data_IF_908068349116
#
_entry.id   IF_908068349116
#
_cell.length_a   1.000
_cell.length_b   1.000
_cell.length_c   1.000
_cell.angle_alpha   90.00
_cell.angle_beta   90.00
_cell.angle_gamma   90.00
#
_symmetry.space_group_name_H-M   'P 1'
#
loop_
_entity.id
_entity.type
_entity.pdbx_description
1 polymer ?
#
# COMPACT_ATOMS: atom_id res chain seq x y z
N UNK A 1 90.89 30.07 -41.37
CA UNK A 1 90.77 31.13 -41.87
C UNK A 1 89.14 31.49 -42.66
N UNK A 2 88.74 32.52 -42.58
CA UNK A 2 87.72 33.65 -43.08
C UNK A 2 86.02 32.30 -43.08
N UNK A 3 85.56 33.17 -42.12
CA UNK A 3 84.54 34.36 -41.92
C UNK A 3 83.44 34.31 -43.44
N UNK A 4 82.60 34.36 -43.29
CA UNK A 4 81.54 35.12 -43.70
C UNK A 4 80.02 34.80 -42.50
N UNK A 5 79.65 36.08 -42.61
CA UNK A 5 78.16 36.04 -41.45
C UNK A 5 77.11 36.30 -42.92
N UNK A 6 75.69 36.20 -42.86
CA UNK A 6 74.79 36.72 -43.43
C UNK A 6 73.18 35.70 -42.57
N UNK A 7 72.47 36.28 -41.60
CA UNK A 7 71.79 37.41 -41.88
C UNK A 7 70.26 36.69 -42.16
N UNK A 8 69.25 36.39 -41.22
CA UNK A 8 67.93 36.47 -41.19
C UNK A 8 66.78 36.55 -42.45
N UNK A 9 65.90 35.44 -42.20
CA UNK A 9 64.61 35.98 -42.55
C UNK A 9 63.79 35.19 -41.42
N UNK A 10 62.99 36.11 -40.99
CA UNK A 10 61.83 35.54 -39.68
C UNK A 10 61.21 34.86 -40.32
N UNK A 11 59.98 33.92 -40.01
CA UNK A 11 59.17 33.38 -40.60
C UNK A 11 58.61 33.40 -38.77
N UNK A 12 57.89 34.35 -38.46
CA UNK A 12 56.28 33.77 -37.42
C UNK A 12 55.49 32.60 -37.62
N UNK A 13 55.18 31.89 -37.48
CA UNK A 13 54.35 31.05 -37.40
C UNK A 13 53.68 30.65 -35.71
N UNK A 14 52.68 31.71 -35.51
CA UNK A 14 51.73 31.61 -34.61
C UNK A 14 51.21 30.44 -34.06
N UNK A 15 51.60 29.99 -33.22
CA UNK A 15 51.14 28.68 -31.89
C UNK A 15 49.34 29.54 -31.68
N UNK A 16 48.58 28.78 -31.97
CA UNK A 16 47.75 28.54 -30.89
C UNK A 16 47.58 27.12 -30.26
N UNK A 17 48.56 27.12 -29.19
CA UNK A 17 47.75 26.21 -28.21
C UNK A 17 46.62 25.95 -27.64
N UNK A 18 45.58 24.92 -28.42
CA UNK A 18 44.57 24.65 -27.63
C UNK A 18 44.73 24.49 -26.66
N UNK A 19 44.75 25.30 -25.61
CA UNK A 19 44.75 24.80 -24.26
C UNK A 19 43.30 24.54 -23.99
N UNK A 20 42.79 22.94 -24.08
CA UNK A 20 41.44 22.15 -23.42
C UNK A 20 41.27 22.95 -22.01
N UNK A 21 40.86 23.92 -21.86
CA UNK A 21 40.48 24.60 -20.32
C UNK A 21 39.81 22.92 -20.29
N UNK A 22 39.41 21.73 -19.53
CA UNK A 22 38.78 21.46 -18.90
C UNK A 22 38.19 22.24 -17.81
N UNK A 23 36.60 22.60 -18.30
CA UNK A 23 35.70 23.18 -17.41
C UNK A 23 35.58 21.68 -16.62
N UNK A 24 36.04 21.37 -15.58
CA UNK A 24 35.39 20.17 -14.51
C UNK A 24 34.03 21.41 -14.43
N UNK A 25 33.24 21.08 -15.03
CA UNK A 25 31.85 21.20 -14.05
C UNK A 25 31.75 20.55 -13.24
N UNK A 26 31.65 21.05 -11.79
CA UNK A 26 30.90 20.69 -10.00
C UNK A 26 30.03 19.90 -10.97
N UNK A 27 30.45 18.38 -10.69
CA UNK A 27 28.98 17.44 -10.71
C UNK A 27 28.34 18.25 -9.36
N UNK A 28 27.50 19.07 -9.99
CA UNK A 28 26.56 19.13 -8.73
C UNK A 28 25.53 17.43 -9.20
N UNK A 29 25.90 16.99 -8.13
CA UNK A 29 25.21 15.68 -7.45
C UNK A 29 23.89 16.65 -7.00
N UNK A 30 22.78 15.95 -8.56
CA UNK A 30 21.58 15.29 -8.42
C UNK A 30 21.01 15.36 -7.35
N UNK A 31 21.03 15.72 -6.28
CA UNK A 31 20.13 15.21 -5.48
C UNK A 31 18.55 14.74 -6.04
N UNK A 32 18.85 13.37 -6.20
CA UNK A 32 17.43 12.79 -6.93
C UNK A 32 16.39 13.32 -5.46
N UNK A 33 15.88 14.52 -5.78
CA UNK A 33 14.94 14.88 -5.79
C UNK A 33 13.77 13.26 -4.86
N UNK A 34 13.53 13.12 -4.07
CA UNK A 34 13.17 12.05 -3.60
C UNK A 34 11.54 12.60 -4.75
N UNK A 35 10.43 11.62 -5.16
CA UNK A 35 9.77 12.32 -6.09
C UNK A 35 8.64 12.51 -4.50
N UNK A 36 8.04 13.77 -4.72
CA UNK A 36 6.74 14.11 -3.72
C UNK A 36 6.05 13.27 -3.85
N UNK A 37 5.48 12.52 -2.80
CA UNK A 37 4.73 11.46 -2.26
C UNK A 37 3.44 11.92 -2.47
N UNK A 38 2.83 11.94 -3.79
CA UNK A 38 1.87 13.09 -4.28
C UNK A 38 0.70 11.31 -4.44
N UNK A 39 0.17 11.35 -3.78
CA UNK A 39 -0.96 10.23 -3.68
C UNK A 39 -2.65 10.74 -4.22
N UNK A 40 -2.64 11.96 -4.23
CA UNK A 40 -3.78 13.08 -4.43
C UNK A 40 -4.79 12.18 -5.78
N UNK A 41 -3.67 11.48 -6.82
CA UNK A 41 -4.11 10.39 -7.81
C UNK A 41 -5.63 9.28 -7.47
N UNK A 42 -5.48 9.19 -6.24
CA UNK A 42 -6.42 8.31 -5.59
C UNK A 42 -7.58 8.36 -5.38
N UNK A 43 -7.90 10.09 -5.71
CA UNK A 43 -9.19 10.45 -5.39
C UNK A 43 -9.95 10.26 -6.08
N UNK A 44 -9.39 10.43 -7.16
CA UNK A 44 -10.63 9.83 -8.65
C UNK A 44 -11.23 8.64 -8.79
N UNK A 45 -10.93 8.04 -7.73
CA UNK A 45 -11.72 6.44 -7.46
C UNK A 45 -12.29 6.51 -6.40
N UNK A 46 -12.61 7.45 -5.65
CA UNK A 46 -13.39 7.63 -4.56
C UNK A 46 -15.01 8.24 -5.05
N UNK A 47 -15.72 8.61 -4.05
CA UNK A 47 -17.09 8.68 -4.79
C UNK A 47 -17.21 10.50 -5.08
N UNK A 48 -18.27 10.72 -6.12
CA UNK A 48 -19.00 9.81 -6.58
C UNK A 48 -18.41 8.55 -7.69
N UNK A 49 -19.36 7.58 -7.94
CA UNK A 49 -20.57 7.13 -7.22
C UNK A 49 -20.36 6.64 -5.77
N UNK A 50 -21.32 6.21 -5.05
CA UNK A 50 -20.99 5.95 -3.17
C UNK A 50 -20.08 4.92 -2.76
N UNK A 51 -20.24 3.86 -3.70
CA UNK A 51 -19.13 3.00 -3.86
C UNK A 51 -17.78 3.17 -4.30
N UNK A 52 -17.53 4.29 -5.21
CA UNK A 52 -16.36 4.34 -5.78
C UNK A 52 -15.92 3.91 -6.77
N UNK A 53 -15.01 4.27 -7.42
CA UNK A 53 -14.49 3.36 -9.21
C UNK A 53 -13.84 2.18 -8.62
N UNK A 54 -13.82 1.25 -7.72
CA UNK A 54 -12.77 0.23 -7.38
C UNK A 54 -12.51 -0.09 -8.38
N UNK A 55 -13.21 -0.88 -9.85
CA UNK A 55 -12.56 -1.52 -11.09
C UNK A 55 -11.61 -0.65 -11.65
N UNK A 56 -11.51 0.45 -11.88
CA UNK A 56 -11.10 1.70 -12.61
C UNK A 56 -9.42 1.75 -12.04
N UNK A 57 -9.75 1.57 -10.47
CA UNK A 57 -8.45 1.50 -10.17
C UNK A 57 -6.99 0.82 -9.71
N UNK A 58 -7.86 -0.48 -9.95
CA UNK A 58 -6.93 -2.08 -9.80
C UNK A 58 -6.89 -1.79 -11.53
N UNK A 59 -7.18 -1.22 -12.16
CA UNK A 59 -6.85 -1.24 -13.72
C UNK A 59 -5.79 -0.01 -14.14
N UNK A 60 -5.46 1.10 -12.75
CA UNK A 60 -4.58 2.31 -13.24
C UNK A 60 -3.26 1.55 -12.80
N UNK A 61 -2.47 1.96 -14.16
CA UNK A 61 -0.74 1.39 -14.49
C UNK A 61 -0.02 2.20 -13.16
N UNK A 62 -0.64 3.10 -11.91
CA UNK A 62 0.32 3.66 -10.68
C UNK A 62 0.16 2.57 -9.98
N UNK A 63 -1.17 2.08 -9.72
CA UNK A 63 -1.40 1.31 -8.63
C UNK A 63 -0.49 0.10 -8.36
N UNK A 64 0.24 -0.52 -9.35
CA UNK A 64 0.95 -1.60 -8.87
C UNK A 64 2.27 -1.03 -8.15
N UNK A 65 3.02 -0.35 -8.97
CA UNK A 65 3.68 1.01 -8.06
C UNK A 65 3.79 1.42 -6.99
N UNK A 66 2.57 2.05 -6.98
CA UNK A 66 2.16 2.39 -5.19
C UNK A 66 1.98 1.25 -4.35
N UNK A 67 1.53 0.44 -4.47
CA UNK A 67 1.82 -0.73 -3.91
C UNK A 67 2.52 -1.35 -3.49
N UNK A 68 3.90 -1.35 -4.52
CA UNK A 68 5.56 -1.88 -4.11
C UNK A 68 6.31 -0.72 -3.13
N UNK A 69 6.06 0.66 -3.41
CA UNK A 69 6.18 1.63 -2.59
C UNK A 69 6.16 1.31 -1.45
N UNK A 70 4.77 0.93 -0.95
CA UNK A 70 4.15 1.34 0.46
C UNK A 70 3.98 -0.12 1.28
N UNK A 71 3.88 -1.15 0.87
CA UNK A 71 4.12 -2.12 1.27
C UNK A 71 5.14 -2.79 1.27
N UNK A 72 6.11 -2.71 2.03
CA UNK A 72 7.51 -3.08 2.03
C UNK A 72 7.75 -4.25 2.78
N UNK A 73 6.99 -4.18 4.00
CA UNK A 73 7.29 -5.33 5.20
C UNK A 73 7.30 -6.54 4.27
N UNK A 74 8.23 -7.49 4.99
CA UNK A 74 8.55 -8.94 5.13
C UNK A 74 7.01 -9.67 5.24
N UNK A 75 7.25 -10.70 4.47
CA UNK A 75 5.34 -11.37 4.57
C UNK A 75 6.06 -12.58 4.60
N UNK A 76 5.53 -13.79 5.51
CA UNK A 76 5.22 -15.52 5.33
C UNK A 76 3.91 -15.95 5.50
N UNK A 77 3.67 -15.07 5.62
CA UNK A 77 2.58 -15.92 6.24
C UNK A 77 1.05 -16.29 4.99
N UNK A 78 1.14 -15.58 3.86
CA UNK A 78 0.69 -16.19 3.02
C UNK A 78 1.52 -16.63 1.55
N UNK A 79 1.31 -17.94 1.47
CA UNK A 79 2.11 -18.86 0.34
C UNK A 79 2.46 -20.15 0.81
N UNK A 80 3.80 -20.73 0.56
CA UNK A 80 4.11 -22.49 0.80
C UNK A 80 5.80 -22.15 0.80
N UNK A 81 5.97 -22.66 1.50
CA UNK A 81 7.98 -22.68 1.87
C UNK A 81 7.98 -23.02 0.55
N UNK A 82 7.51 -24.37 0.00
CA UNK A 82 8.05 -25.00 -1.03
C UNK A 82 8.08 -24.14 -2.76
N UNK A 83 7.33 -23.36 -2.53
CA UNK A 83 6.94 -22.70 -3.79
C UNK A 83 7.36 -21.43 -4.01
N UNK A 84 7.44 -20.93 -2.51
CA UNK A 84 8.00 -19.34 -2.31
C UNK A 84 6.49 -18.39 -1.58
N UNK A 85 6.94 -17.78 -0.91
CA UNK A 85 6.33 -16.38 -0.81
C UNK A 85 6.51 -15.34 -1.19
N UNK A 86 5.05 -14.74 -1.87
CA UNK A 86 4.95 -13.53 -2.90
C UNK A 86 5.07 -12.45 -1.70
N UNK A 87 5.70 -11.18 -2.67
CA UNK A 87 5.91 -10.26 -1.46
C UNK A 87 4.23 -9.39 -0.93
N UNK A 88 4.50 -8.64 0.29
CA UNK A 88 3.56 -7.86 0.59
C UNK A 88 2.55 -6.85 -0.36
N UNK A 89 3.46 -6.66 -1.36
CA UNK A 89 2.63 -5.78 -2.52
C UNK A 89 1.61 -6.84 -3.43
N UNK A 90 2.13 -7.48 -3.43
CA UNK A 90 1.94 -9.05 -4.68
C UNK A 90 0.82 -9.62 -3.61
N UNK A 91 1.17 -9.63 -2.80
CA UNK A 91 0.00 -10.33 -1.68
C UNK A 91 -1.37 -9.07 -1.69
N UNK A 92 -0.79 -8.16 -1.28
CA UNK A 92 -1.93 -7.08 -1.30
C UNK A 92 -2.86 -7.25 -2.55
N UNK A 93 -2.22 -7.12 -3.48
CA UNK A 93 -2.85 -7.09 -5.31
C UNK A 93 -3.69 -8.11 -5.47
N UNK A 94 -3.53 -9.71 -4.87
CA UNK A 94 -4.09 -10.51 -4.77
C UNK A 94 -5.77 -10.58 -3.96
N UNK A 95 -5.32 -9.62 -2.36
CA UNK A 95 -6.70 -9.27 -1.71
C UNK A 95 -7.51 -8.42 -2.69
N UNK A 96 -6.82 -7.73 -3.03
CA UNK A 96 -7.73 -6.13 -4.06
C UNK A 96 -8.01 -6.91 -5.41
N UNK A 97 -8.16 -8.35 -5.77
CA UNK A 97 -8.24 -8.82 -7.22
C UNK A 97 -9.28 -8.40 -7.85
N UNK A 98 -10.79 -8.97 -6.78
CA UNK A 98 -12.58 -8.67 -6.90
C UNK A 98 -12.38 -7.93 -6.30
N UNK A 99 -12.35 -6.41 -7.01
CA UNK A 99 -12.80 -5.18 -6.32
C UNK A 99 -14.09 -5.05 -5.79
N UNK A 100 -14.29 -4.11 -4.58
CA UNK A 100 -15.67 -4.23 -3.87
C UNK A 100 -16.04 -2.76 -3.93
N UNK A 101 -15.06 -1.68 -3.12
CA UNK A 101 -15.48 -0.67 -2.85
C UNK A 101 -14.24 0.71 -2.43
N UNK A 102 -13.98 1.63 -3.01
CA UNK A 102 -13.36 2.80 -2.70
C UNK A 102 -14.09 4.06 -1.81
N UNK A 103 -13.77 4.12 -0.82
CA UNK A 103 -14.78 5.10 0.25
C UNK A 103 -13.51 6.10 0.70
N UNK A 104 -14.66 7.24 0.92
CA UNK A 104 -13.79 8.32 1.66
C UNK A 104 -14.28 8.33 2.50
N UNK A 105 -13.62 9.36 3.64
CA UNK A 105 -13.83 9.63 4.96
C UNK A 105 -13.28 11.26 5.66
N UNK A 106 -13.88 11.99 6.01
CA UNK A 106 -13.51 13.16 6.32
C UNK A 106 -12.64 14.22 5.08
N UNK A 107 -12.81 13.59 4.12
CA UNK A 107 -11.55 14.42 2.93
C UNK A 107 -10.20 14.39 2.91
N UNK A 108 -9.64 13.09 3.77
CA UNK A 108 -8.81 13.24 4.05
C UNK A 108 -8.22 11.07 3.89
N UNK A 109 -9.17 10.51 4.49
CA UNK A 109 -8.86 8.77 4.22
C UNK A 109 -9.30 8.21 2.98
N UNK A 110 -8.68 7.25 2.67
CA UNK A 110 -9.29 6.31 1.63
C UNK A 110 -9.77 5.16 2.18
N UNK A 111 -10.66 3.71 1.82
CA UNK A 111 -10.51 2.87 2.12
C UNK A 111 -10.93 2.24 0.84
N UNK A 112 -10.38 1.06 0.05
CA UNK A 112 -10.12 0.10 -0.98
C UNK A 112 -10.21 -0.81 -0.56
N UNK A 113 -11.45 -1.80 -0.99
CA UNK A 113 -11.75 -2.88 -0.44
C UNK A 113 -11.84 -4.07 -1.66
N UNK A 114 -11.17 -5.09 -1.29
CA UNK A 114 -11.48 -6.50 -2.27
C UNK A 114 -11.53 -7.58 -1.49
N UNK A 115 -11.73 -8.81 -2.81
CA UNK A 115 -11.33 -10.19 -2.35
C UNK A 115 -10.39 -11.04 -2.86
N UNK A 116 -9.43 -12.01 -2.23
CA UNK A 116 -8.61 -13.07 -3.27
C UNK A 116 -9.66 -13.34 -4.79
N UNK A 117 -9.73 -13.26 -5.84
CA UNK A 117 -9.97 -14.37 -6.83
C UNK A 117 -10.78 -15.75 -6.46
N UNK A 118 -12.09 -15.87 -6.58
CA UNK A 118 -12.52 -17.45 -6.24
C UNK A 118 -12.39 -17.50 -4.90
N UNK A 119 -11.91 -16.90 -3.92
CA UNK A 119 -11.87 -16.94 -2.11
C UNK A 119 -12.32 -16.10 -1.84
N UNK A 120 -13.21 -15.27 -1.61
CA UNK A 120 -13.87 -14.15 -0.95
C UNK A 120 -13.65 -14.34 0.12
N UNK A 121 -13.95 -15.44 1.32
CA UNK A 121 -13.23 -15.49 2.67
C UNK A 121 -12.18 -14.47 2.93
N UNK A 122 -11.40 -14.55 2.20
CA UNK A 122 -9.95 -13.87 1.98
C UNK A 122 -10.00 -12.30 1.73
N UNK A 123 -10.63 -11.33 2.55
CA UNK A 123 -10.75 -9.98 1.73
C UNK A 123 -9.61 -9.04 2.39
N UNK A 124 -9.63 -8.03 1.64
CA UNK A 124 -8.40 -6.65 1.94
C UNK A 124 -9.36 -5.93 1.81
N UNK A 125 -8.48 -4.80 2.72
CA UNK A 125 -8.84 -3.38 3.07
C UNK A 125 -7.73 -2.73 2.97
N UNK A 126 -7.05 -1.87 1.69
CA UNK A 126 -6.06 -1.03 1.90
C UNK A 126 -6.59 0.36 2.39
N UNK A 127 -5.98 1.20 3.27
CA UNK A 127 -6.28 2.25 3.69
C UNK A 127 -5.11 3.16 3.86
N UNK A 128 -5.52 4.33 3.07
CA UNK A 128 -4.69 5.45 2.65
C UNK A 128 -4.74 6.88 3.48
N UNK A 129 -3.79 7.26 4.17
CA UNK A 129 -3.89 8.81 5.00
C UNK A 129 -3.52 9.80 4.04
N UNK A 130 -4.49 10.78 3.43
CA UNK A 130 -3.45 11.33 2.35
C UNK A 130 -3.23 12.88 3.03
N UNK A 131 -3.28 13.08 4.39
CA UNK A 131 -3.56 14.27 4.94
C UNK A 131 -2.09 14.20 5.47
N UNK A 132 -1.28 13.81 5.51
CA UNK A 132 0.06 13.34 5.81
C UNK A 132 1.14 14.18 4.81
N UNK A 133 2.38 14.83 5.36
CA UNK A 133 3.52 14.70 4.45
C UNK A 133 4.18 13.63 3.94
N UNK A 134 3.73 12.31 4.74
CA UNK A 134 4.26 11.10 4.21
C UNK A 134 2.88 10.27 4.91
N UNK A 135 2.27 9.95 3.62
CA UNK A 135 1.19 9.45 3.94
C UNK A 135 1.36 7.92 4.96
N UNK A 136 0.66 7.32 5.29
CA UNK A 136 0.27 6.20 6.24
C UNK A 136 -0.79 5.70 5.47
N UNK A 137 -0.44 4.44 5.17
CA UNK A 137 -0.52 3.20 4.20
C UNK A 137 -0.43 2.48 5.14
N UNK A 138 -2.00 1.29 5.58
CA UNK A 138 -2.21 0.06 5.94
C UNK A 138 -2.82 -0.42 5.09
N UNK A 139 -2.29 -2.18 5.02
CA UNK A 139 -3.13 -3.23 4.39
C UNK A 139 -3.48 -3.93 5.30
N UNK A 140 -5.01 -4.77 5.61
CA UNK A 140 -5.30 -5.07 6.38
C UNK A 140 -5.94 -6.16 5.57
N UNK A 141 -5.86 -7.62 6.34
CA UNK A 141 -6.27 -8.65 5.33
C UNK A 141 -6.79 -9.51 6.34
N UNK A 142 -8.11 -10.33 5.92
CA UNK A 142 -8.73 -11.15 6.79
C UNK A 142 -8.16 -12.42 6.33
N UNK A 143 -7.56 -13.62 6.87
CA UNK A 143 -7.34 -14.74 6.65
C UNK A 143 -8.13 -16.12 7.37
N UNK A 144 -8.52 -17.23 6.70
CA UNK A 144 -9.37 -18.22 7.52
C UNK A 144 -8.19 -18.84 7.77
N UNK A 145 -8.82 -19.17 9.78
CA UNK A 145 -7.77 -20.31 10.25
C UNK A 145 -8.08 -21.86 9.84
N UNK A 146 -7.56 -22.28 8.85
CA UNK A 146 -8.10 -24.02 8.45
C UNK A 146 -8.34 -24.62 9.53
N UNK A 147 -7.73 -24.81 10.15
CA UNK A 147 -8.01 -26.03 11.63
C UNK A 147 -9.32 -25.76 12.40
N UNK A 148 -9.58 -25.09 11.99
CA UNK A 148 -11.05 -24.59 12.93
C UNK A 148 -12.59 -25.04 12.03
N UNK A 149 -12.97 -24.22 10.96
CA UNK A 149 -14.17 -24.72 10.33
C UNK A 149 -14.28 -24.11 8.79
N UNK A 150 -15.08 -24.62 8.28
CA UNK A 150 -15.07 -24.25 6.61
C UNK A 150 -15.09 -22.56 6.51
N UNK A 151 -14.97 -21.85 5.19
CA UNK A 151 -15.77 -20.57 5.75
C UNK A 151 -17.01 -20.14 5.79
N UNK A 152 -17.72 -21.35 5.15
CA UNK A 152 -19.22 -21.50 4.90
C UNK A 152 -20.11 -21.82 6.32
N UNK A 153 -19.25 -22.04 7.29
CA UNK A 153 -19.88 -22.81 8.67
C UNK A 153 -19.49 -21.67 9.76
N UNK A 154 -21.27 -21.57 10.50
CA UNK A 154 -21.20 -20.52 11.27
C UNK A 154 -19.89 -21.05 12.43
N UNK A 155 -19.42 -19.95 12.72
CA UNK A 155 -18.20 -19.89 13.82
C UNK A 155 -16.76 -20.40 13.44
N UNK A 156 -17.00 -20.31 12.13
CA UNK A 156 -15.81 -20.40 11.42
C UNK A 156 -14.40 -18.76 11.84
N UNK A 157 -13.12 -19.43 11.81
CA UNK A 157 -12.33 -18.05 12.60
C UNK A 157 -11.28 -17.81 11.84
N UNK A 158 -11.04 -16.69 11.84
CA UNK A 158 -10.46 -15.44 11.06
C UNK A 158 -9.35 -14.95 11.90
N UNK A 159 -8.07 -14.34 11.24
CA UNK A 159 -6.66 -13.90 11.65
C UNK A 159 -7.18 -12.55 11.15
N UNK A 160 -7.18 -11.34 11.60
CA UNK A 160 -6.53 -9.98 11.24
C UNK A 160 -5.50 -9.47 10.86
N UNK A 161 -4.61 -9.70 9.79
CA UNK A 161 -3.47 -8.76 9.55
C UNK A 161 -3.43 -7.71 9.10
N UNK A 162 -2.71 -6.61 9.39
CA UNK A 162 -2.32 -5.08 9.61
C UNK A 162 -0.90 -5.33 9.24
N UNK A 163 -0.33 -4.59 7.86
CA UNK A 163 0.76 -4.02 8.16
C UNK A 163 0.85 -2.69 7.46
N UNK A 164 1.89 -2.37 8.01
CA UNK A 164 1.57 -0.63 7.50
C UNK A 164 3.16 -0.20 7.15
N UNK A 165 3.21 0.99 6.56
CA UNK A 165 4.43 1.34 5.93
C UNK A 165 5.27 2.29 7.13
N UNK A 166 4.47 2.68 7.66
CA UNK A 166 4.85 3.54 9.30
C UNK A 166 4.63 2.33 10.85
N UNK A 167 5.52 2.17 11.13
CA UNK A 167 5.47 1.98 12.88
C UNK A 167 4.10 2.53 13.65
N UNK A 168 2.55 1.56 13.44
CA UNK A 168 1.73 2.15 14.31
C UNK A 168 1.97 1.63 15.51
N UNK A 169 2.19 2.44 17.04
CA UNK A 169 1.88 2.02 17.92
C UNK A 169 0.49 1.34 18.54
N UNK A 170 0.58 -0.10 19.18
CA UNK A 170 -0.46 -0.92 19.39
C UNK A 170 -1.20 -0.02 20.13
N UNK A 171 -1.03 0.64 21.43
CA UNK A 171 -2.34 1.23 21.81
C UNK A 171 -2.51 2.41 22.06
N UNK A 172 -2.08 3.14 20.58
CA UNK A 172 -2.75 3.83 20.27
C UNK A 172 -2.76 4.71 18.68
N UNK A 173 -3.64 2.88 17.99
CA UNK A 173 -3.91 2.90 16.80
C UNK A 173 -4.72 4.17 16.21
N UNK A 174 -4.67 5.25 14.96
CA UNK A 174 -5.15 6.34 14.74
C UNK A 174 -6.73 5.74 14.30
N UNK A 175 -7.17 6.44 14.74
CA UNK A 175 -9.21 6.33 14.97
C UNK A 175 -9.95 6.18 13.83
N UNK A 176 -8.89 6.49 12.41
CA UNK A 176 -9.95 6.86 11.54
C UNK A 176 -9.62 5.12 10.59
N UNK A 177 -8.20 4.65 10.90
CA UNK A 177 -7.88 3.56 10.55
C UNK A 177 -8.97 2.07 11.44
N UNK A 178 -8.97 2.21 12.78
CA UNK A 178 -10.07 1.76 13.50
C UNK A 178 -11.70 1.71 12.94
N UNK A 179 -11.92 3.15 12.81
CA UNK A 179 -13.08 3.24 12.06
C UNK A 179 -13.20 2.54 10.67
N UNK A 180 -12.48 2.74 9.70
CA UNK A 180 -12.81 2.13 8.51
C UNK A 180 -12.55 0.60 8.47
N UNK A 181 -11.81 -0.05 9.95
CA UNK A 181 -11.82 -1.33 9.57
C UNK A 181 -13.01 -2.15 10.36
N UNK A 182 -13.34 -1.20 11.50
CA UNK A 182 -14.67 -1.29 12.02
C UNK A 182 -16.01 -1.58 10.91
N UNK A 183 -15.84 -0.39 9.93
CA UNK A 183 -17.06 -0.31 8.79
C UNK A 183 -17.01 -1.61 8.20
N UNK A 184 -15.64 -1.90 7.86
CA UNK A 184 -15.24 -2.89 6.36
C UNK A 184 -15.67 -4.97 7.36
N UNK A 185 -15.43 -4.80 8.30
CA UNK A 185 -15.54 -5.92 9.19
C UNK A 185 -16.66 -6.30 9.66
N UNK A 186 -18.06 -5.51 9.81
CA UNK A 186 -19.15 -5.36 9.31
C UNK A 186 -19.89 -6.05 8.72
N UNK A 187 -19.35 -5.75 7.67
CA UNK A 187 -19.92 -6.48 6.13
C UNK A 187 -19.55 -8.01 6.20
N UNK A 188 -20.40 -9.15 5.46
CA UNK A 188 -20.46 -10.13 5.24
C UNK A 188 -19.56 -9.99 3.71
N UNK A 189 -18.63 -11.40 3.48
CA UNK A 189 -17.93 -11.37 2.07
C UNK A 189 -19.03 -10.91 1.41
N UNK A 190 -18.45 -10.84 0.09
CA UNK A 190 -19.35 -10.96 -1.70
C UNK A 190 -19.91 -12.28 -1.32
N UNK A 191 -21.58 -12.67 -1.79
CA UNK A 191 -22.07 -14.20 -1.64
C UNK A 191 -22.26 -14.62 -0.20
N UNK A 192 -21.77 -13.96 0.90
CA UNK A 192 -22.41 -14.65 1.83
C UNK A 192 -22.69 -14.08 3.01
N UNK A 193 -23.63 -13.97 3.98
CA UNK A 193 -24.76 -13.26 4.96
C UNK A 193 -23.94 -13.67 6.29
N UNK A 194 -23.03 -14.10 6.11
CA UNK A 194 -21.87 -14.46 7.05
C UNK A 194 -20.99 -13.61 7.85
N UNK A 195 -21.14 -12.67 8.74
CA UNK A 195 -19.99 -11.83 9.18
C UNK A 195 -18.59 -12.98 9.89
N UNK A 196 -17.77 -12.53 8.92
CA UNK A 196 -16.62 -13.21 9.63
C UNK A 196 -16.07 -12.90 11.05
N UNK A 197 -15.91 -14.05 12.13
CA UNK A 197 -15.70 -13.78 13.16
C UNK A 197 -14.34 -13.89 13.51
N UNK A 198 -13.01 -12.30 13.61
CA UNK A 198 -12.12 -12.14 14.01
C UNK A 198 -11.76 -12.76 15.25
N UNK A 199 -11.31 -13.90 15.51
CA UNK A 199 -10.57 -14.08 16.61
C UNK A 199 -9.56 -13.67 16.88
N UNK A 200 -8.18 -13.53 16.13
CA UNK A 200 -7.08 -13.07 15.90
C UNK A 200 -6.79 -11.87 15.59
N UNK A 201 -6.14 -10.78 15.86
CA UNK A 201 -5.65 -9.56 15.04
C UNK A 201 -4.07 -9.50 15.36
N UNK A 202 -3.26 -8.97 14.47
CA UNK A 202 -1.64 -8.66 14.32
C UNK A 202 -1.22 -7.93 13.48
N UNK A 203 -0.73 -6.71 14.26
CA UNK A 203 -0.21 -5.86 13.34
C UNK A 203 1.30 -6.13 13.28
N UNK A 204 1.39 -5.18 11.79
CA UNK A 204 2.77 -5.24 11.67
C UNK A 204 3.57 -4.14 11.29
N UNK A 205 4.64 -4.49 11.61
CA UNK A 205 5.71 -3.02 11.27
C UNK A 205 6.06 -3.17 10.26
N UNK A 206 6.86 -2.09 9.80
CA UNK A 206 7.74 -1.98 8.31
C UNK A 206 8.79 -3.39 8.39
N UNK A 207 9.64 -3.52 9.15
CA UNK A 207 10.53 -4.49 9.46
C UNK A 207 9.82 -5.96 9.58
N UNK A 208 8.77 -6.21 9.28
CA UNK A 208 8.44 -7.41 9.61
C UNK A 208 7.90 -7.66 10.80
N UNK A 209 8.03 -7.10 12.33
CA UNK A 209 8.00 -7.16 13.58
C UNK A 209 6.33 -7.38 13.81
N UNK A 210 5.77 -8.86 14.18
CA UNK A 210 4.36 -8.75 14.92
C UNK A 210 4.14 -8.54 15.92
N UNK A 211 2.87 -7.55 16.31
CA UNK A 211 2.64 -7.36 17.39
C UNK A 211 0.91 -8.11 17.65
N UNK A 212 0.92 -8.64 18.48
CA UNK A 212 -0.47 -9.38 18.35
C UNK A 212 -1.67 -8.33 19.39
N UNK A 213 -2.85 -7.65 19.16
CA UNK A 213 -3.40 -6.96 19.68
C UNK A 213 -4.71 -7.73 19.83
N UNK A 214 -5.74 -7.11 20.43
CA UNK A 214 -6.93 -7.42 20.58
C UNK A 214 -7.65 -6.97 19.43
N UNK A 215 -8.66 -7.73 18.85
CA UNK A 215 -9.33 -7.48 17.41
C UNK A 215 -10.29 -6.36 17.59
N UNK A 216 -10.68 -5.84 18.86
CA UNK A 216 -11.51 -4.67 19.07
C UNK A 216 -10.60 -3.86 19.03
N UNK A 217 -9.18 -3.24 19.65
CA UNK A 217 -8.46 -2.21 19.73
C UNK A 217 -8.12 -1.42 18.22
N UNK A 218 -8.14 -2.28 16.95
CA UNK A 218 -8.20 -1.90 15.36
C UNK A 218 -9.59 -2.06 14.69
N UNK A 219 -10.44 -2.00 15.99
CA UNK A 219 -12.33 -1.94 15.57
C UNK A 219 -12.35 -3.22 14.88
N UNK A 220 -12.10 -4.12 14.58
CA UNK A 220 -12.76 -5.49 14.27
C UNK A 220 -14.03 -6.27 15.49
N UNK A 221 -14.88 -5.98 14.66
CA UNK A 221 -16.22 -6.99 15.56
C UNK A 221 -16.98 -6.05 16.00
N UNK A 222 -16.69 -4.72 16.05
CA UNK A 222 -17.43 -3.70 17.18
C UNK A 222 -18.34 -3.01 16.54
N UNK A 223 -18.83 -3.31 15.27
CA UNK A 223 -20.14 -3.39 14.57
C UNK A 223 -20.37 -4.15 14.47
N UNK A 224 -21.72 -4.94 15.16
CA UNK A 224 -22.87 -5.53 14.38
C UNK A 224 -23.93 -5.02 13.47
N UNK A 225 -23.76 -5.19 12.51
CA UNK A 225 -25.15 -4.66 11.71
C UNK A 225 -26.39 -5.59 12.42
N UNK A 226 -27.46 -5.11 12.31
CA UNK A 226 -28.28 -6.00 13.32
C UNK A 226 -28.80 -6.91 12.02
N UNK A 227 -29.67 -8.09 12.35
CA UNK A 227 -29.91 -9.38 11.39
C UNK A 227 -31.16 -8.39 10.66
N UNK A 228 -31.31 -8.20 9.34
CA UNK A 228 -32.34 -7.88 9.05
C UNK A 228 -33.91 -8.66 8.67
N UNK A 229 -34.19 -9.44 9.78
CA UNK A 229 -35.16 -10.04 10.34
C UNK A 229 -36.02 -9.64 11.11
N UNK A 230 -35.16 -8.51 12.02
CA UNK A 230 -36.44 -7.34 13.25
C UNK A 230 -36.86 -5.73 12.37
N UNK A 231 -36.82 -6.39 10.93
CA UNK A 231 -37.70 -5.28 9.72
C UNK A 231 -38.76 -5.71 8.96
N UNK A 232 -39.29 -7.07 8.90
CA UNK A 232 -40.50 -7.05 8.71
C UNK A 232 -41.50 -7.17 9.51
N UNK A 233 -41.43 -7.19 11.10
CA UNK A 233 -42.51 -7.32 12.09
C UNK A 233 -42.94 -5.78 12.38
N UNK A 234 -42.83 -4.65 11.70
CA UNK A 234 -43.56 -3.40 12.42
C UNK A 234 -43.77 -2.62 11.01
N UNK A 235 -44.93 -3.58 10.03
CA UNK A 235 -45.22 -2.70 9.38
C UNK A 235 -46.70 -3.61 8.80
#
# INVERSE_FOLDING_TARGET
MRSTIQLAILVLALTPMWATAQISSPQIKRDKKQPKENLEWLWQYGPPPADGRENQLVLDARFRPFLAQYLTAPQTFWGNPKTGYKTLNETALDFLSVPDKVLADENRYLSITGCVFRFCPARGLLWVDLGLPHPLVAFAAIDWIKDSKTPSEPGAEYTLWVFANHPIDPDHIPPALTHSVARWTAQPPTGSTAIQQITHAILVDPNGTPHQIQPATIGANTFTVKPQDDQKAQQ
#
